data_IF_196770327535
#
_entry.id   IF_196770327535
#
_cell.length_a   1.000
_cell.length_b   1.000
_cell.length_c   1.000
_cell.angle_alpha   90.00
_cell.angle_beta   90.00
_cell.angle_gamma   90.00
#
_symmetry.space_group_name_H-M   'P 1'
#
loop_
_entity.id
_entity.type
_entity.pdbx_description
1 polymer ?
#
# COMPACT_ATOMS: atom_id res chain seq x y z
N UNK A 1 -20.35 -18.11 -8.43
CA UNK A 1 -19.59 -17.38 -7.61
C UNK A 1 -20.37 -17.72 -6.39
N UNK A 2 -19.73 -17.96 -5.62
CA UNK A 2 -19.98 -17.99 -3.58
C UNK A 2 -20.76 -16.83 -3.42
N UNK A 3 -21.81 -16.88 -3.13
CA UNK A 3 -22.43 -15.82 -2.93
C UNK A 3 -21.86 -15.48 -1.23
N UNK A 4 -20.96 -14.49 -1.20
CA UNK A 4 -20.15 -14.66 0.09
C UNK A 4 -22.00 -13.37 0.75
N UNK A 5 -21.88 -13.39 1.89
CA UNK A 5 -22.84 -13.21 2.75
C UNK A 5 -22.46 -11.86 3.35
N UNK A 6 -23.32 -10.66 3.28
CA UNK A 6 -23.02 -9.32 3.83
C UNK A 6 -22.74 -9.45 5.25
N UNK A 7 -23.11 -10.51 6.08
CA UNK A 7 -22.95 -10.47 7.40
C UNK A 7 -21.93 -11.22 7.50
N UNK A 8 -20.73 -12.09 6.85
CA UNK A 8 -20.08 -12.55 6.59
C UNK A 8 -18.58 -11.80 7.47
N UNK A 9 -18.45 -12.07 8.66
CA UNK A 9 -17.34 -11.52 9.40
C UNK A 9 -15.55 -11.03 8.83
N UNK A 10 -15.80 -11.53 7.26
CA UNK A 10 -14.75 -11.32 6.21
C UNK A 10 -15.15 -11.23 5.14
N UNK A 11 -15.94 -10.88 4.82
CA UNK A 11 -17.35 -10.19 3.29
C UNK A 11 -15.97 -9.36 2.86
N UNK A 12 -15.80 -8.48 3.38
CA UNK A 12 -14.82 -7.20 2.65
C UNK A 12 -13.23 -8.03 2.23
N UNK A 13 -12.58 -8.77 3.20
CA UNK A 13 -11.93 -9.59 2.66
C UNK A 13 -11.50 -10.26 1.41
N UNK A 14 -12.97 -11.54 1.41
CA UNK A 14 -13.16 -12.08 0.19
C UNK A 14 -13.57 -11.58 -0.69
N UNK A 15 -14.54 -10.32 -1.17
CA UNK A 15 -14.95 -10.20 -1.87
C UNK A 15 -13.44 -9.00 -2.98
N UNK A 16 -12.46 -8.65 -2.31
CA UNK A 16 -11.43 -8.28 -2.91
C UNK A 16 -10.03 -8.98 -3.12
N UNK A 17 -10.85 -10.43 -2.70
CA UNK A 17 -9.45 -11.70 -3.37
C UNK A 17 -10.30 -12.15 -4.45
N UNK A 18 -11.78 -12.19 -4.99
CA UNK A 18 -12.92 -12.40 -6.21
C UNK A 18 -12.44 -11.94 -6.97
N UNK A 19 -11.98 -10.14 -6.57
CA UNK A 19 -12.39 -8.80 -7.41
C UNK A 19 -10.59 -9.09 -8.58
N UNK A 20 -9.65 -9.43 -7.60
CA UNK A 20 -8.27 -10.07 -7.83
C UNK A 20 -8.46 -11.15 -8.65
N UNK A 21 -9.05 -12.37 -8.50
CA UNK A 21 -9.05 -13.32 -9.23
C UNK A 21 -9.94 -13.19 -10.67
N UNK A 22 -11.71 -11.86 -10.93
CA UNK A 22 -12.10 -11.86 -11.74
C UNK A 22 -10.81 -10.98 -12.78
N UNK A 23 -10.12 -9.71 -12.01
CA UNK A 23 -8.95 -9.16 -12.71
C UNK A 23 -8.19 -10.45 -13.00
N UNK A 24 -7.68 -11.16 -12.76
CA UNK A 24 -6.96 -12.41 -13.17
C UNK A 24 -7.03 -12.95 -14.72
N UNK A 25 -8.59 -13.24 -14.44
CA UNK A 25 -9.66 -13.88 -15.40
C UNK A 25 -9.42 -13.12 -16.26
N UNK A 26 -9.83 -11.89 -16.38
CA UNK A 26 -9.99 -10.67 -17.31
C UNK A 26 -8.63 -9.87 -18.42
N UNK A 27 -7.61 -10.77 -17.60
CA UNK A 27 -6.31 -10.56 -18.13
C UNK A 27 -5.33 -9.32 -17.65
N UNK A 28 -6.16 -8.89 -16.89
CA UNK A 28 -5.34 -7.40 -16.15
C UNK A 28 -4.29 -7.72 -14.81
N UNK A 29 -4.20 -8.67 -14.47
CA UNK A 29 -3.65 -9.48 -13.05
C UNK A 29 -2.41 -10.34 -13.51
N UNK A 30 -1.69 -10.16 -13.10
CA UNK A 30 -0.82 -11.56 -13.32
C UNK A 30 -1.17 -12.67 -12.07
N UNK A 31 -0.36 -13.73 -12.70
CA UNK A 31 -0.51 -14.69 -11.37
C UNK A 31 0.55 -14.08 -9.93
N UNK A 32 1.27 -13.76 -10.26
CA UNK A 32 2.54 -13.00 -9.00
C UNK A 32 2.02 -11.49 -8.72
N UNK A 33 0.81 -11.05 -9.35
CA UNK A 33 -0.01 -10.28 -8.62
C UNK A 33 -1.14 -10.91 -7.67
N UNK A 34 -1.67 -11.71 -7.82
CA UNK A 34 -2.30 -13.26 -7.16
C UNK A 34 -1.19 -13.35 -5.53
N UNK A 35 -0.44 -13.76 -5.71
CA UNK A 35 0.66 -14.30 -4.87
C UNK A 35 1.01 -12.55 -4.08
N UNK A 36 1.09 -11.91 -4.71
CA UNK A 36 1.75 -10.57 -4.05
C UNK A 36 0.50 -9.68 -3.32
N UNK A 37 -0.91 -9.83 -3.37
CA UNK A 37 -1.84 -9.77 -2.88
C UNK A 37 -2.08 -10.87 -1.57
N UNK A 38 -1.50 -11.27 -1.42
CA UNK A 38 -1.72 -12.71 -0.57
C UNK A 38 -0.39 -12.24 0.54
N UNK A 39 0.78 -11.70 0.21
CA UNK A 39 1.61 -11.31 1.28
C UNK A 39 0.89 -9.88 1.38
N UNK A 40 0.51 -8.97 0.71
CA UNK A 40 -0.21 -7.79 1.43
C UNK A 40 -1.32 -8.26 2.65
N UNK A 41 -1.98 -9.17 2.55
CA UNK A 41 -2.92 -9.79 3.70
C UNK A 41 -2.28 -10.17 4.63
N UNK A 42 -1.40 -10.82 4.43
CA UNK A 42 -0.77 -11.41 5.55
C UNK A 42 -0.27 -10.30 6.46
N UNK A 43 0.53 -9.15 5.73
CA UNK A 43 0.93 -7.82 6.56
C UNK A 43 -0.49 -7.39 7.38
N UNK A 44 -1.55 -7.31 6.34
CA UNK A 44 -3.25 -6.55 6.60
C UNK A 44 -3.42 -7.30 8.34
N UNK A 45 -3.12 -8.68 8.30
CA UNK A 45 -3.76 -9.29 9.29
C UNK A 45 -2.89 -8.38 10.72
N UNK A 46 -1.56 -8.50 10.52
CA UNK A 46 -0.85 -8.11 11.41
C UNK A 46 -1.06 -6.28 12.08
N UNK A 47 -1.27 -5.83 11.02
CA UNK A 47 -1.95 -4.50 11.28
C UNK A 47 -3.19 -3.67 11.45
N UNK A 48 -4.05 -5.67 11.87
CA UNK A 48 -5.31 -5.25 12.31
C UNK A 48 -6.37 -4.91 11.14
N UNK A 49 -5.70 -4.82 9.76
CA UNK A 49 -6.89 -4.50 8.61
C UNK A 49 -7.33 -2.88 8.96
N UNK A 50 -7.16 -2.53 9.56
CA UNK A 50 -7.77 -0.58 9.57
C UNK A 50 -6.25 0.15 9.27
N UNK A 51 -6.51 1.56 9.12
CA UNK A 51 -5.88 2.42 8.99
C UNK A 51 -5.28 3.14 9.64
N UNK A 52 -3.90 2.34 10.42
CA UNK A 52 -3.49 3.31 11.27
C UNK A 52 -2.72 4.88 11.42
N UNK A 53 -2.93 5.16 12.61
CA UNK A 53 -2.65 6.95 12.72
C UNK A 53 -1.35 7.19 12.06
N UNK A 54 -0.65 6.37 12.11
CA UNK A 54 0.60 6.71 10.91
C UNK A 54 0.67 6.24 9.33
N UNK A 55 -0.30 5.44 9.41
CA UNK A 55 -0.67 5.70 7.95
C UNK A 55 -1.75 6.83 7.42
N UNK A 56 -2.45 7.43 8.09
CA UNK A 56 -3.06 8.41 7.92
C UNK A 56 -2.05 9.93 7.79
N UNK A 57 -1.20 9.93 8.68
CA UNK A 57 -0.36 11.20 8.45
C UNK A 57 0.78 11.35 7.20
N UNK A 58 0.99 9.81 7.43
CA UNK A 58 1.47 9.17 5.65
C UNK A 58 1.00 9.94 4.56
N UNK A 59 -0.66 9.29 4.49
CA UNK A 59 -1.76 9.62 3.64
C UNK A 59 -1.64 11.62 3.15
N UNK A 60 -1.76 12.32 4.50
CA UNK A 60 -1.71 13.53 4.43
C UNK A 60 -0.25 14.15 3.94
N UNK A 61 0.80 13.80 4.43
CA UNK A 61 1.71 13.89 3.85
C UNK A 61 1.95 13.84 2.01
N UNK A 62 1.60 12.64 1.58
CA UNK A 62 1.56 12.50 0.03
C UNK A 62 0.42 12.87 -0.49
N UNK A 63 -0.82 13.79 -0.28
CA UNK A 63 -1.92 14.33 -0.88
C UNK A 63 -0.88 15.41 -0.97
N UNK A 64 -0.39 16.37 0.30
CA UNK A 64 0.00 17.73 0.09
C UNK A 64 1.53 17.31 -0.96
N UNK A 65 2.16 16.42 -1.30
CA UNK A 65 3.13 16.52 -2.06
C UNK A 65 2.75 16.26 -3.48
N UNK A 66 1.60 15.35 -3.44
CA UNK A 66 0.75 15.18 -5.07
C UNK A 66 0.25 16.99 -5.38
N UNK A 67 -0.34 17.48 -4.62
CA UNK A 67 -0.98 18.54 -4.99
C UNK A 67 -0.12 19.96 -4.76
N UNK A 68 1.36 19.47 -4.18
CA UNK A 68 2.49 20.28 -5.14
C UNK A 68 3.33 20.39 -5.92
N UNK A 69 3.18 18.73 -6.31
CA UNK A 69 3.92 19.21 -7.90
C UNK A 69 3.66 19.67 -8.51
N UNK A 70 4.66 20.09 -9.53
CA UNK A 70 4.64 20.68 -11.23
C UNK A 70 3.89 19.45 -12.07
N UNK A 71 4.38 18.15 -12.12
CA UNK A 71 4.16 17.06 -13.09
C UNK A 71 3.85 15.59 -12.38
N UNK A 72 2.74 15.49 -11.47
CA UNK A 72 2.32 14.37 -11.22
C UNK A 72 2.09 13.09 -11.86
N UNK A 73 2.90 12.01 -11.59
CA UNK A 73 1.91 10.74 -12.44
C UNK A 73 1.97 9.88 -11.49
N UNK A 74 0.98 9.07 -11.81
CA UNK A 74 0.57 7.95 -10.80
C UNK A 74 0.48 6.73 -11.43
N UNK A 75 1.34 5.74 -11.60
CA UNK A 75 1.85 4.56 -12.29
C UNK A 75 1.01 3.43 -11.96
N UNK A 76 -0.03 2.79 -12.85
CA UNK A 76 -0.71 1.97 -12.58
C UNK A 76 -0.14 0.42 -13.13
N UNK A 77 -0.22 -0.40 -12.37
CA UNK A 77 -0.27 -1.68 -12.52
C UNK A 77 -1.39 -2.84 -12.50
N UNK A 78 -1.25 -3.98 -12.98
CA UNK A 78 -2.59 -5.01 -12.50
C UNK A 78 -3.74 -4.46 -11.55
N UNK A 79 -2.98 -5.46 -10.37
CA UNK A 79 -3.82 -5.12 -9.16
C UNK A 79 -4.42 -4.20 -9.22
N UNK A 80 -3.62 -2.90 -9.27
CA UNK A 80 -4.11 -1.13 -8.85
C UNK A 80 -6.21 -1.23 -10.40
N UNK A 81 -5.26 -1.67 -11.28
CA UNK A 81 -6.58 -1.74 -12.06
C UNK A 81 -7.42 -2.20 -11.49
N UNK A 82 -7.11 -3.38 -11.10
CA UNK A 82 -8.34 -4.62 -10.54
C UNK A 82 -9.01 -3.86 -9.41
N UNK A 83 -8.56 -3.44 -8.23
CA UNK A 83 -9.00 -3.00 -7.30
C UNK A 83 -9.42 -1.81 -7.08
N UNK A 84 -9.19 -0.94 -7.60
CA UNK A 84 -9.12 0.60 -7.32
C UNK A 84 -9.12 1.54 -8.60
N UNK A 85 -9.28 1.13 -9.45
CA UNK A 85 -9.55 1.52 -11.34
C UNK A 85 -10.64 3.16 -10.91
N UNK A 86 -11.20 3.44 -10.16
CA UNK A 86 -12.20 4.39 -10.05
C UNK A 86 -11.66 5.79 -8.78
N UNK A 87 -10.58 4.98 -7.92
CA UNK A 87 -10.37 5.99 -6.86
C UNK A 87 -9.43 6.26 -7.51
N UNK A 88 -7.96 5.69 -8.70
CA UNK A 88 -7.07 6.08 -9.25
C UNK A 88 -6.93 7.39 -9.90
N UNK A 89 -8.14 6.88 -11.17
CA UNK A 89 -9.08 8.22 -11.82
C UNK A 89 -9.40 9.31 -11.23
N UNK A 90 -10.55 9.03 -10.25
CA UNK A 90 -10.40 10.34 -9.24
C UNK A 90 -9.31 10.94 -8.34
N UNK A 91 -8.70 10.14 -7.84
CA UNK A 91 -7.17 11.11 -7.44
C UNK A 91 -6.52 11.63 -8.59
N UNK A 92 -6.44 10.98 -9.34
CA UNK A 92 -5.48 11.53 -10.47
C UNK A 92 -5.90 13.06 -11.03
N UNK A 93 -7.25 12.89 -11.45
CA UNK A 93 -8.26 14.19 -11.58
C UNK A 93 -8.31 15.10 -10.28
N UNK A 94 -8.23 15.65 -9.19
CA UNK A 94 -8.25 16.32 -8.16
C UNK A 94 -7.29 16.44 -8.15
N UNK A 95 -5.63 15.76 -8.13
CA UNK A 95 -4.45 16.11 -8.17
C UNK A 95 -3.58 16.66 -9.66
N UNK A 96 -4.35 16.82 -10.71
CA UNK A 96 -4.10 16.79 -11.96
C UNK A 96 -3.18 15.94 -12.30
N UNK A 97 -2.77 14.74 -12.17
CA UNK A 97 -1.89 14.33 -12.45
C UNK A 97 -2.09 13.11 -13.67
N UNK A 98 -1.00 12.75 -14.67
CA UNK A 98 -1.21 12.04 -16.18
C UNK A 98 -1.36 10.20 -15.06
N UNK A 99 -1.82 9.58 -15.93
CA UNK A 99 -1.71 8.26 -15.60
C UNK A 99 -0.90 7.81 -16.33
N UNK A 100 0.10 6.58 -15.99
CA UNK A 100 0.74 5.77 -16.98
C UNK A 100 0.80 4.42 -16.28
N UNK A 101 0.32 3.25 -17.62
CA UNK A 101 0.08 2.25 -17.39
C UNK A 101 1.87 1.75 -17.44
N UNK A 102 2.11 1.20 -15.77
CA UNK A 102 3.10 0.14 -15.94
C UNK A 102 3.01 -1.09 -15.51
N UNK A 103 3.66 -1.93 -16.10
CA UNK A 103 3.50 -3.44 -15.75
C UNK A 103 4.99 -4.30 -16.04
N UNK A 104 5.38 -5.34 -15.08
CA UNK A 104 6.61 -5.57 -14.48
C UNK A 104 6.59 -6.76 -15.80
N UNK A 105 5.98 -7.81 -16.08
CA UNK A 105 5.87 -8.81 -17.20
C UNK A 105 5.38 -8.10 -18.60
N UNK A 106 5.87 -7.20 -19.42
CA UNK A 106 5.60 -6.37 -20.63
C UNK A 106 4.95 -7.45 -21.26
N UNK A 107 3.11 -6.68 -21.39
CA UNK A 107 2.35 -7.69 -22.35
C UNK A 107 1.45 -6.55 -22.89
N UNK A 108 1.51 -6.49 -23.83
CA UNK A 108 0.39 -5.59 -24.95
C UNK A 108 -0.62 -5.81 -24.94
N UNK A 109 -1.30 -7.33 -24.25
CA UNK A 109 -2.68 -7.35 -23.91
C UNK A 109 -3.12 -7.29 -23.29
N UNK A 110 -2.55 -7.16 -21.72
CA UNK A 110 -2.36 -6.65 -20.44
C UNK A 110 -2.62 -5.44 -20.19
N UNK A 111 -1.71 -4.57 -20.95
CA UNK A 111 -1.88 -3.29 -21.18
C UNK A 111 -3.36 -2.45 -21.52
N UNK A 112 -3.22 -3.04 -23.11
CA UNK A 112 -4.67 -2.85 -23.84
C UNK A 112 -5.97 -3.24 -22.33
N UNK A 113 -6.49 -4.38 -21.83
CA UNK A 113 -6.96 -4.62 -20.36
C UNK A 113 -7.38 -3.61 -19.79
N UNK A 114 -6.03 -3.25 -19.43
CA UNK A 114 -5.91 -2.44 -18.19
C UNK A 114 -6.28 -0.74 -18.83
N UNK A 115 -6.04 -0.47 -19.83
CA UNK A 115 -6.20 0.48 -20.67
C UNK A 115 -7.73 0.64 -20.92
N UNK A 116 -8.53 -0.09 -21.06
CA UNK A 116 -9.68 -0.37 -21.33
C UNK A 116 -10.51 -0.35 -19.94
N UNK A 117 -10.31 -0.62 -18.29
CA UNK A 117 -10.71 -0.61 -17.52
C UNK A 117 -10.46 0.68 -17.08
N UNK A 118 -9.54 1.32 -17.22
CA UNK A 118 -9.34 2.76 -16.69
C UNK A 118 -9.88 3.78 -17.41
N UNK A 119 -10.31 3.54 -18.84
CA UNK A 119 -11.35 4.27 -19.34
C UNK A 119 -12.47 4.24 -19.00
N UNK A 120 -13.01 2.74 -18.73
CA UNK A 120 -14.01 2.41 -18.55
C UNK A 120 -14.91 3.17 -16.68
N UNK A 121 -13.48 3.85 -16.52
CA UNK A 121 -13.93 4.62 -15.14
C UNK A 121 -13.53 5.75 -15.57
N UNK A 122 -13.66 6.42 -16.36
CA UNK A 122 -13.33 7.91 -16.72
C UNK A 122 -12.20 8.20 -16.66
N UNK A 123 -11.44 7.57 -17.06
CA UNK A 123 -9.55 8.03 -17.56
C UNK A 123 -9.84 8.66 -19.02
N UNK A 124 -9.47 10.01 -19.36
CA UNK A 124 -9.42 10.83 -20.36
C UNK A 124 -8.09 10.53 -21.25
N UNK A 125 -6.71 10.43 -20.81
CA UNK A 125 -5.52 10.07 -21.00
C UNK A 125 -4.87 9.06 -20.02
N UNK A 126 -4.05 8.16 -20.83
CA UNK A 126 -3.63 7.24 -20.14
C UNK A 126 -1.95 6.97 -20.99
N UNK A 127 -0.89 7.27 -20.63
CA UNK A 127 0.52 7.03 -21.12
C UNK A 127 0.96 5.84 -21.17
N UNK A 128 2.50 5.65 -21.63
CA UNK A 128 2.95 3.84 -22.30
C UNK A 128 2.68 2.79 -22.40
N UNK A 129 2.05 3.51 -23.68
CA UNK A 129 1.33 3.03 -25.20
C UNK A 129 2.43 3.30 -26.13
N UNK A 130 2.65 4.27 -26.61
CA UNK A 130 3.15 5.22 -27.81
C UNK A 130 4.69 4.33 -27.47
N UNK A 131 5.02 3.84 -28.74
CA UNK A 131 6.38 3.50 -28.72
C UNK A 131 7.55 4.54 -29.00
N UNK A 132 6.76 5.75 -29.87
CA UNK A 132 7.88 7.10 -30.01
C UNK A 132 7.97 7.45 -28.80
N UNK A 133 7.41 7.75 -27.97
CA UNK A 133 7.16 8.56 -26.27
C UNK A 133 7.85 7.61 -25.31
N UNK A 134 8.61 6.26 -25.94
CA UNK A 134 9.45 4.95 -24.78
C UNK A 134 10.34 5.68 -24.65
N UNK A 135 11.04 5.50 -23.56
CA UNK A 135 12.55 6.48 -22.94
C UNK A 135 12.65 4.91 -21.84
N UNK A 136 14.44 5.59 -21.57
CA UNK A 136 14.74 4.22 -20.14
C UNK A 136 15.01 5.21 -18.97
N UNK A 137 14.90 5.10 -18.02
CA UNK A 137 15.34 5.36 -16.92
C UNK A 137 16.43 4.49 -16.77
N UNK A 138 17.78 5.26 -16.44
CA UNK A 138 19.02 4.96 -16.82
C UNK A 138 19.36 3.73 -15.25
N UNK A 139 20.58 3.19 -15.27
CA UNK A 139 21.06 2.06 -14.28
C UNK A 139 19.98 1.44 -13.36
N UNK A 140 18.76 0.74 -14.98
CA UNK A 140 17.87 -0.49 -14.55
C UNK A 140 17.79 -1.35 -15.62
N UNK A 141 18.30 -2.52 -15.33
CA UNK A 141 18.92 -3.64 -16.44
C UNK A 141 17.54 -4.51 -16.98
N UNK A 142 16.38 -4.46 -16.09
CA UNK A 142 15.18 -4.96 -16.62
C UNK A 142 14.10 -4.27 -17.33
N UNK A 143 13.56 -4.96 -18.41
CA UNK A 143 12.53 -4.03 -19.55
C UNK A 143 11.61 -3.18 -18.62
N UNK A 144 11.76 -3.07 -17.48
CA UNK A 144 11.20 -1.83 -16.10
C UNK A 144 11.44 -0.54 -16.56
N UNK A 145 12.96 -0.38 -17.31
CA UNK A 145 13.36 0.61 -17.27
C UNK A 145 12.08 1.60 -18.33
N UNK A 146 11.60 0.71 -19.27
CA UNK A 146 10.77 1.29 -20.32
C UNK A 146 9.44 2.16 -19.66
N UNK A 147 9.69 3.56 -19.87
CA UNK A 147 8.80 4.51 -19.06
C UNK A 147 8.04 5.55 -20.14
N UNK A 148 7.43 6.07 -20.01
CA UNK A 148 6.39 7.74 -21.46
C UNK A 148 7.98 8.55 -20.84
N UNK A 149 8.32 9.30 -22.16
CA UNK A 149 9.07 10.51 -22.02
C UNK A 149 8.03 11.62 -21.60
N UNK A 150 6.32 11.67 -21.51
CA UNK A 150 5.67 12.55 -21.17
C UNK A 150 4.96 12.04 -19.64
N UNK A 151 5.48 11.00 -19.18
CA UNK A 151 4.79 10.44 -17.80
C UNK A 151 5.66 10.39 -17.00
N UNK A 152 6.26 9.75 -16.29
CA UNK A 152 7.41 9.23 -15.64
C UNK A 152 8.78 9.68 -15.92
N UNK A 153 9.00 9.73 -16.59
CA UNK A 153 10.41 10.31 -17.25
C UNK A 153 10.51 11.85 -16.82
N UNK A 154 9.23 12.51 -17.35
CA UNK A 154 9.47 14.02 -17.07
C UNK A 154 8.92 14.26 -15.49
N UNK A 155 8.14 12.83 -14.71
CA UNK A 155 7.63 13.31 -13.94
C UNK A 155 9.06 14.05 -12.59
N UNK A 156 8.27 14.90 -11.40
CA UNK A 156 8.94 15.38 -10.60
C UNK A 156 8.23 14.58 -8.91
N UNK A 157 7.00 14.47 -8.95
CA UNK A 157 6.58 13.07 -8.02
C UNK A 157 5.92 11.84 -8.62
N UNK A 158 6.23 11.00 -8.24
CA UNK A 158 5.49 9.68 -8.68
C UNK A 158 4.75 8.89 -7.46
N UNK A 159 3.85 8.53 -7.86
CA UNK A 159 3.22 7.54 -7.11
C UNK A 159 3.01 5.80 -7.65
N UNK A 160 3.94 5.12 -6.77
CA UNK A 160 4.02 3.36 -6.96
C UNK A 160 3.40 2.85 -6.21
N UNK A 161 1.77 2.45 -6.63
CA UNK A 161 1.56 1.36 -5.78
C UNK A 161 1.51 -0.29 -5.81
N UNK A 162 1.72 -0.92 -4.61
CA UNK A 162 2.30 -1.95 -4.86
C UNK A 162 3.68 -2.53 -5.74
N UNK A 163 4.98 -1.71 -6.01
CA UNK A 163 5.86 -1.57 -6.64
C UNK A 163 7.15 -2.38 -6.32
N UNK A 164 7.77 -3.13 -7.43
CA UNK A 164 9.30 -3.53 -7.09
C UNK A 164 10.38 -2.51 -6.61
N UNK A 165 10.83 -2.77 -5.82
CA UNK A 165 11.99 -2.55 -4.84
C UNK A 165 13.13 -1.84 -6.09
N UNK A 166 13.71 -2.83 -6.51
CA UNK A 166 14.94 -2.50 -7.94
C UNK A 166 14.35 -0.83 -8.40
N UNK A 167 12.82 -0.95 -9.51
CA UNK A 167 12.55 -0.08 -9.84
C UNK A 167 12.56 1.07 -9.13
N UNK A 168 12.06 1.32 -7.41
CA UNK A 168 11.92 2.24 -6.77
C UNK A 168 13.19 2.85 -6.99
N UNK A 169 14.15 2.13 -6.28
CA UNK A 169 15.37 2.52 -5.98
C UNK A 169 15.73 3.37 -7.27
N UNK A 170 15.78 2.62 -8.33
CA UNK A 170 15.94 3.77 -9.78
C UNK A 170 15.64 4.72 -10.03
N UNK A 171 14.20 5.04 -9.89
CA UNK A 171 13.89 6.03 -9.69
C UNK A 171 14.21 7.02 -8.91
N UNK A 172 14.39 6.78 -7.69
CA UNK A 172 15.13 7.68 -6.81
C UNK A 172 15.93 8.20 -7.08
N UNK A 173 17.00 7.23 -6.85
CA UNK A 173 18.53 7.84 -8.14
C UNK A 173 18.49 8.53 -9.11
N UNK A 174 17.27 8.50 -9.97
CA UNK A 174 16.89 9.15 -11.00
C UNK A 174 16.47 10.44 -10.74
N UNK A 175 16.40 11.21 -8.87
CA UNK A 175 15.70 12.94 -8.87
C UNK A 175 14.76 12.66 -8.30
N UNK A 176 13.47 11.60 -8.86
CA UNK A 176 12.48 11.29 -8.57
C UNK A 176 11.52 11.55 -7.26
N UNK A 177 10.23 12.45 -6.65
CA UNK A 177 10.07 11.95 -5.14
C UNK A 177 9.21 10.92 -5.32
N UNK A 178 9.30 9.87 -4.61
CA UNK A 178 8.45 9.05 -4.84
C UNK A 178 7.55 8.41 -3.55
N UNK A 179 5.97 8.33 -3.85
CA UNK A 179 5.07 8.14 -2.85
C UNK A 179 4.77 6.67 -3.39
N UNK A 180 4.57 5.73 -2.12
CA UNK A 180 4.15 4.74 -2.52
C UNK A 180 3.22 4.09 -1.01
N UNK A 181 1.93 3.32 -2.14
CA UNK A 181 1.37 2.57 -0.83
C UNK A 181 2.46 0.92 -0.81
N UNK A 182 2.36 0.32 0.51
CA UNK A 182 2.82 -0.86 0.87
C UNK A 182 2.51 -1.42 2.01
N UNK A 183 2.25 -2.36 1.95
CA UNK A 183 1.35 -3.17 3.40
C UNK A 183 2.66 -3.42 4.30
N UNK A 184 3.60 -3.81 3.67
CA UNK A 184 4.73 -4.59 4.11
C UNK A 184 5.60 -3.57 4.94
N UNK A 185 6.30 -2.52 6.40
CA UNK A 185 6.84 -1.89 5.98
C UNK A 185 8.43 -2.08 6.01
N UNK A 186 8.75 -3.50 6.02
CA UNK A 186 10.32 -3.99 5.74
C UNK A 186 10.17 -3.67 4.24
N UNK A 187 9.43 -3.98 3.27
CA UNK A 187 9.96 -4.23 1.75
C UNK A 187 11.30 -2.79 1.07
N UNK A 188 11.57 -3.26 0.60
CA UNK A 188 12.70 -2.41 -0.05
C UNK A 188 11.98 -0.95 -0.56
N UNK A 189 10.76 -1.02 -1.54
CA UNK A 189 9.98 -0.31 -1.91
C UNK A 189 9.34 0.85 -0.19
N UNK A 190 9.11 0.38 1.01
CA UNK A 190 8.66 1.22 1.86
C UNK A 190 9.97 1.51 2.62
N UNK A 191 10.88 1.22 2.04
CA UNK A 191 12.58 1.48 2.97
C UNK A 191 12.69 2.73 2.18
N UNK A 192 12.79 2.74 0.49
CA UNK A 192 13.02 3.77 0.04
C UNK A 192 12.42 4.90 -0.46
N UNK A 193 10.76 4.78 -0.56
CA UNK A 193 10.20 5.74 -0.91
C UNK A 193 10.22 6.85 0.23
N UNK A 194 9.79 8.15 -0.05
CA UNK A 194 9.60 9.31 0.94
C UNK A 194 9.03 8.76 2.12
N UNK A 195 9.52 8.72 2.88
CA UNK A 195 8.83 9.00 4.41
C UNK A 195 8.90 10.27 4.73
N UNK A 196 7.76 10.68 5.44
CA UNK A 196 7.59 12.14 6.10
C UNK A 196 8.59 12.11 6.94
N UNK A 197 9.48 13.08 6.63
CA UNK A 197 10.56 13.49 7.60
C UNK A 197 9.72 14.53 8.21
N UNK A 198 9.52 14.20 9.58
CA UNK A 198 10.18 14.40 10.94
C UNK A 198 11.38 14.11 11.24
N UNK A 199 12.32 14.81 10.91
CA UNK A 199 13.75 14.36 10.55
C UNK A 199 13.81 13.28 11.49
N UNK A 200 14.97 12.22 10.09
CA UNK A 200 15.82 11.49 11.07
C UNK A 200 16.25 10.90 9.92
N UNK A 201 17.70 11.96 9.12
CA UNK A 201 17.94 11.44 8.24
C UNK A 201 19.41 10.21 8.56
N UNK A 202 19.28 9.07 7.71
CA UNK A 202 20.42 8.44 8.28
C UNK A 202 21.83 9.22 8.32
N UNK A 203 22.10 10.07 7.40
CA UNK A 203 23.21 10.77 7.68
C UNK A 203 23.90 11.81 9.02
N UNK A 204 23.00 11.65 10.14
CA UNK A 204 23.04 12.25 11.26
C UNK A 204 23.75 11.51 12.00
N UNK A 205 24.11 10.01 12.00
CA UNK A 205 24.64 9.21 12.76
C UNK A 205 26.24 9.72 12.92
N UNK A 206 26.63 9.50 13.67
CA UNK A 206 28.10 9.99 13.57
C UNK A 206 29.16 8.85 13.16
N UNK A 207 30.34 8.64 13.00
CA UNK A 207 30.48 7.73 12.52
C UNK A 207 31.96 7.18 13.49
N UNK A 208 30.99 5.58 13.79
CA UNK A 208 31.25 4.82 15.00
C UNK A 208 30.44 3.68 15.26
N UNK A 209 29.21 3.60 14.52
CA UNK A 209 28.69 2.23 14.80
C UNK A 209 28.77 1.33 14.00
N UNK A 210 30.33 0.92 13.84
CA UNK A 210 30.59 -0.27 13.74
C UNK A 210 30.22 -1.51 13.84
N UNK A 211 30.14 -2.66 12.82
CA UNK A 211 29.36 -4.02 13.07
C UNK A 211 30.42 -4.47 14.21
N UNK A 212 30.24 -4.66 15.51
CA UNK A 212 30.59 -6.05 16.10
C UNK A 212 30.05 -6.37 17.01
N UNK A 213 28.90 -7.42 17.35
CA UNK A 213 28.07 -8.26 18.13
C UNK A 213 28.29 -8.51 18.72
N UNK A 214 27.86 -8.19 20.17
CA UNK A 214 28.26 -8.64 21.15
C UNK A 214 28.77 -10.01 21.62
N UNK A 215 29.55 -10.52 22.22
CA UNK A 215 29.96 -11.77 22.65
C UNK A 215 29.25 -11.78 23.80
N UNK A 216 28.57 -13.43 23.77
CA UNK A 216 28.20 -13.53 25.25
C UNK A 216 26.80 -13.92 25.27
N UNK A 217 26.61 -15.58 24.29
CA UNK A 217 25.38 -15.51 24.38
C UNK A 217 25.70 -17.00 25.56
N UNK A 218 25.11 -16.90 26.89
CA UNK A 218 25.29 -18.04 28.18
C UNK A 218 23.53 -18.27 28.18
N UNK A 219 22.95 -19.50 28.84
CA UNK A 219 21.53 -19.60 28.37
C UNK A 219 21.14 -19.50 30.04
N UNK A 220 20.11 -18.88 30.02
CA UNK A 220 19.37 -18.86 31.45
C UNK A 220 19.86 -17.50 31.82
N UNK A 221 19.19 -16.69 31.92
CA UNK A 221 18.20 -15.53 32.81
C UNK A 221 17.13 -14.63 32.32
N UNK A 222 15.63 -15.16 32.07
CA UNK A 222 15.10 -14.30 31.82
C UNK A 222 14.63 -12.60 32.28
N UNK A 223 14.84 -11.18 31.61
CA UNK A 223 14.87 -10.22 32.29
C UNK A 223 13.20 -10.28 32.85
N UNK A 224 13.62 -9.53 34.57
CA UNK A 224 12.26 -9.46 35.25
C UNK A 224 11.90 -7.71 34.47
N UNK A 225 10.62 -7.62 34.06
CA UNK A 225 9.95 -6.09 33.73
C UNK A 225 10.03 -5.37 34.50
N UNK A 226 10.63 -4.08 34.34
CA UNK A 226 10.43 -3.27 35.78
C UNK A 226 9.04 -2.86 35.87
N UNK A 227 8.83 -2.65 37.02
CA UNK A 227 7.79 -2.18 37.97
C UNK A 227 7.87 -1.05 37.61
N UNK A 228 6.29 0.17 37.18
CA UNK A 228 5.38 1.01 37.23
C UNK A 228 4.85 0.89 35.89
N UNK A 229 3.27 0.12 35.90
CA UNK A 229 2.01 1.01 35.46
C UNK A 229 1.03 -0.30 36.06
N UNK A 230 0.88 0.10 37.57
CA UNK A 230 -0.50 -0.58 38.17
C UNK A 230 -1.57 0.03 37.89
N UNK A 231 -2.58 0.16 37.46
CA UNK A 231 -3.67 0.55 36.62
C UNK A 231 -4.34 -0.38 37.64
N UNK A 232 -5.35 0.30 39.18
CA UNK A 232 -6.45 -0.47 40.18
C UNK A 232 -7.47 -0.98 39.59
N UNK A 233 -7.70 -2.44 39.94
CA UNK A 233 -9.46 -2.91 39.08
C UNK A 233 -10.24 -2.01 39.64
N UNK A 234 -11.24 -1.63 38.54
CA UNK A 234 -12.41 -1.41 38.91
C UNK A 234 -13.05 -2.12 39.35
N UNK A 235 -13.41 -2.27 40.86
CA UNK A 235 -14.28 -3.18 41.75
C UNK A 235 -15.55 -4.05 40.82
N UNK A 236 -15.39 -5.04 41.68
CA UNK A 236 -16.69 -6.24 41.46
C UNK A 236 -18.10 -5.22 41.48
N UNK A 237 -18.64 -4.99 40.96
CA UNK A 237 -20.33 -4.45 41.01
C UNK A 237 -20.96 -5.87 41.24
N UNK A 238 -21.62 -5.87 42.58
CA UNK A 238 -22.21 -7.25 43.00
C UNK A 238 -23.74 -6.98 42.20
N UNK A 239 -24.51 -7.65 41.78
CA UNK A 239 -25.61 -7.59 41.29
C UNK A 239 -26.27 -7.01 42.39
N UNK A 240 -27.57 -6.37 42.54
CA UNK A 240 -28.62 -6.14 43.46
C UNK A 240 -29.56 -6.63 42.99
N UNK A 241 -30.22 -7.41 43.97
CA UNK A 241 -31.58 -8.40 44.13
C UNK A 241 -32.68 -7.49 43.54
N UNK A 242 -33.39 -8.29 42.33
CA UNK A 242 -34.34 -8.20 41.66
C UNK A 242 -35.43 -7.42 42.73
N UNK A 243 -36.10 -6.30 42.72
CA UNK A 243 -37.75 -6.15 43.19
C UNK A 243 -38.50 -6.94 42.63
N UNK A 244 -39.25 -8.04 43.69
CA UNK A 244 -40.36 -8.66 43.61
C UNK A 244 -41.23 -7.67 42.68
N UNK A 245 -41.73 -7.91 41.67
CA UNK A 245 -43.15 -7.24 41.23
C UNK A 245 -44.35 -8.10 42.07
N UNK A 246 -45.64 -7.73 42.41
CA UNK A 246 -46.58 -8.05 42.84
C UNK A 246 -46.80 -9.32 42.27
N UNK A 247 -47.78 -10.54 43.20
CA UNK A 247 -47.60 -11.77 42.42
C UNK A 247 -49.57 -11.52 42.32
N UNK A 248 -49.83 -11.91 40.91
CA UNK A 248 -51.25 -12.29 40.34
C UNK A 248 -51.52 -13.46 41.48
N UNK A 249 -52.51 -12.90 41.98
CA UNK A 249 -53.43 -14.56 42.44
C UNK A 249 -54.35 -14.90 41.38
N UNK A 250 -54.35 -16.12 41.12
CA UNK A 250 -55.78 -16.58 40.75
C UNK A 250 -57.05 -17.28 41.38
N UNK A 251 -58.05 -16.95 40.55
CA UNK A 251 -59.60 -17.54 40.83
C UNK A 251 -59.42 -18.93 40.61
#
# INVERSE_FOLDING_TARGET
MALIPKSHPRAKSLLIREKLVDGFDDGIVAKEGLLAHGRGEAFDYLLGEKTTVLAKKSIQAAAALLLLAKNPVISVNGNIAALSAKEIVTLARIVDAKIEVNIFYSSDTRKRNILKVLKKNGAKSVLGFDRKNQTKIPKLDSARRIVDKNGIFSADVILVPIEDGDRTIALKKFGKKIITFDLNPFSRTAQTALRGSAGLSRDQQPPGAGVDGPPGWLPGRRPKAPARWQVPPRGVLHPRPARRGPRHRPQ
#
